data_IF_540365232139
#
_entry.id   IF_540365232139
#
_cell.length_a   1.000
_cell.length_b   1.000
_cell.length_c   1.000
_cell.angle_alpha   90.00
_cell.angle_beta   90.00
_cell.angle_gamma   90.00
#
_symmetry.space_group_name_H-M   'P 1'
#
loop_
_entity.id
_entity.type
_entity.pdbx_description
1 polymer ?
#
# COMPACT_ATOMS: atom_id res chain seq x y z
N UNK A 1 15.49 -2.64 4.79
CA UNK A 1 15.44 -3.51 5.18
C UNK A 1 14.17 -3.68 6.46
N UNK A 2 13.84 -5.24 6.67
CA UNK A 2 12.96 -5.37 7.61
C UNK A 2 13.87 -6.18 8.75
N UNK A 3 13.84 -5.33 9.62
CA UNK A 3 14.36 -6.04 11.11
C UNK A 3 14.10 -6.95 11.42
N UNK A 4 14.47 -7.91 12.51
CA UNK A 4 13.86 -9.32 13.36
C UNK A 4 12.66 -8.60 14.29
N UNK A 5 12.47 -7.69 14.65
CA UNK A 5 10.99 -7.04 15.62
C UNK A 5 9.94 -6.56 14.43
N UNK A 6 10.44 -5.97 13.36
CA UNK A 6 9.27 -5.88 12.01
C UNK A 6 9.11 -6.95 12.00
N UNK A 7 9.28 -8.17 11.87
CA UNK A 7 9.00 -9.39 11.08
C UNK A 7 7.96 -9.88 12.62
N UNK A 8 8.35 -9.99 13.50
CA UNK A 8 7.75 -10.69 14.89
C UNK A 8 6.37 -9.86 14.81
N UNK A 9 6.52 -8.45 14.81
CA UNK A 9 5.22 -7.62 14.81
C UNK A 9 4.22 -8.48 13.75
N UNK A 10 5.00 -8.22 11.94
CA UNK A 10 3.84 -8.51 11.45
C UNK A 10 3.28 -10.17 10.95
N UNK A 11 4.02 -10.99 12.15
CA UNK A 11 3.81 -12.47 12.50
C UNK A 11 2.59 -12.55 13.73
N UNK A 12 2.61 -11.58 14.57
CA UNK A 12 1.31 -11.40 15.47
C UNK A 12 0.60 -11.18 14.76
N UNK A 13 0.81 -9.47 14.25
CA UNK A 13 -0.74 -8.36 14.16
C UNK A 13 -0.65 -8.47 12.35
N UNK A 14 -0.81 -9.07 11.72
CA UNK A 14 -0.49 -9.46 10.42
C UNK A 14 -0.57 -8.07 9.42
N UNK A 15 0.33 -7.37 9.98
CA UNK A 15 0.34 -5.47 9.49
C UNK A 15 1.88 -5.31 9.82
N UNK A 16 2.50 -4.32 8.92
CA UNK A 16 3.63 -3.76 9.45
C UNK A 16 3.10 -2.45 10.08
N UNK A 17 4.45 -2.45 10.79
CA UNK A 17 4.01 -0.90 11.91
C UNK A 17 4.25 -0.10 10.86
N UNK A 18 3.23 1.29 11.12
CA UNK A 18 2.98 2.76 10.51
C UNK A 18 5.15 3.21 10.97
N UNK A 19 5.25 3.39 9.66
CA UNK A 19 6.30 4.51 9.51
C UNK A 19 5.94 5.71 9.12
N UNK A 20 6.97 6.98 9.42
CA UNK A 20 6.98 8.38 8.85
C UNK A 20 6.49 8.29 7.21
N UNK A 21 7.85 7.38 6.93
CA UNK A 21 8.02 7.12 5.60
C UNK A 21 6.64 6.77 4.35
N UNK A 22 5.77 6.30 5.56
CA UNK A 22 4.35 5.95 4.74
C UNK A 22 3.30 6.87 4.97
N UNK A 23 4.04 8.08 5.32
CA UNK A 23 2.97 9.11 5.42
C UNK A 23 3.28 9.93 4.22
N UNK A 24 4.69 10.56 4.27
CA UNK A 24 5.41 11.04 3.20
C UNK A 24 4.99 10.65 1.76
N UNK A 25 5.32 9.52 1.41
CA UNK A 25 4.97 8.81 0.48
C UNK A 25 3.76 8.70 -0.50
N UNK A 26 2.83 9.61 0.91
CA UNK A 26 1.53 9.90 0.10
C UNK A 26 1.48 11.61 -0.01
N UNK A 27 2.29 12.13 -0.98
CA UNK A 27 2.09 13.30 -1.35
C UNK A 27 0.05 14.14 -1.28
N UNK A 28 -0.58 12.74 -1.56
CA UNK A 28 -1.81 12.92 -1.81
C UNK A 28 -2.78 13.00 0.01
N UNK A 29 -1.58 13.45 0.83
CA UNK A 29 -2.74 13.93 2.10
C UNK A 29 -2.13 15.52 1.92
N UNK A 30 -1.63 15.73 1.34
CA UNK A 30 -1.61 17.12 1.37
C UNK A 30 -2.69 17.71 0.28
N UNK A 31 -3.21 17.37 -0.65
CA UNK A 31 -4.21 17.68 -1.72
C UNK A 31 -5.18 17.57 -1.15
N UNK A 32 -5.88 16.40 -0.53
CA UNK A 32 -7.47 16.57 0.86
C UNK A 32 -6.93 17.81 1.42
N UNK A 33 -5.83 18.01 2.07
CA UNK A 33 -5.74 19.10 3.25
C UNK A 33 -6.13 20.18 2.48
N UNK A 34 -5.26 20.81 1.41
CA UNK A 34 -5.38 22.22 0.97
C UNK A 34 -7.04 21.96 0.29
N UNK A 35 -7.71 20.90 -0.06
CA UNK A 35 -9.02 21.20 -0.55
C UNK A 35 -9.80 21.96 1.06
N UNK A 36 -9.67 20.95 2.18
CA UNK A 36 -9.91 21.46 3.46
C UNK A 36 -9.59 22.91 3.83
N UNK A 37 -8.75 23.13 3.85
CA UNK A 37 -8.03 24.71 4.04
C UNK A 37 -8.43 25.65 3.07
N UNK A 38 -8.74 25.49 1.53
CA UNK A 38 -9.27 26.26 0.54
C UNK A 38 -10.46 26.70 1.07
N UNK A 39 -11.39 25.69 1.32
CA UNK A 39 -13.08 26.31 1.57
C UNK A 39 -13.34 26.42 2.76
N UNK A 40 -12.55 26.05 3.95
CA UNK A 40 -12.09 26.99 5.35
C UNK A 40 -12.00 28.35 5.15
N UNK A 41 -11.05 28.33 4.56
CA UNK A 41 -10.86 29.83 4.00
C UNK A 41 -11.35 30.85 3.58
N UNK A 42 -12.54 30.09 2.44
CA UNK A 42 -13.16 30.89 1.22
C UNK A 42 -14.76 31.00 2.77
N UNK A 43 -15.23 30.04 3.41
CA UNK A 43 -16.14 30.28 4.60
C UNK A 43 -15.72 31.19 5.32
N UNK A 44 -14.61 31.55 5.94
CA UNK A 44 -14.15 32.54 6.65
C UNK A 44 -14.71 33.87 5.85
N UNK A 45 -14.04 34.02 4.82
CA UNK A 45 -13.87 35.37 3.85
C UNK A 45 -15.71 35.61 3.40
N UNK A 46 -16.37 35.23 3.65
CA UNK A 46 -18.02 34.94 3.42
C UNK A 46 -18.48 35.76 4.77
N UNK A 47 -17.95 35.35 5.88
CA UNK A 47 -18.68 35.41 6.91
C UNK A 47 -17.55 36.72 7.68
N UNK A 48 -16.68 36.85 7.38
CA UNK A 48 -15.82 38.25 7.53
C UNK A 48 -16.49 39.43 6.59
N UNK A 49 -17.15 39.11 5.50
CA UNK A 49 -16.79 40.56 4.20
C UNK A 49 -18.10 40.87 3.75
N UNK A 50 -19.26 39.85 4.45
CA UNK A 50 -20.57 39.46 3.58
C UNK A 50 -20.73 38.95 2.70
N UNK A 51 -20.12 38.71 1.90
CA UNK A 51 -19.19 38.15 0.57
C UNK A 51 -20.57 36.83 -0.15
N UNK A 52 -21.01 37.55 -1.44
CA UNK A 52 -21.70 36.51 -1.94
C UNK A 52 -22.19 35.11 -1.40
N UNK A 53 -23.50 34.75 -1.48
CA UNK A 53 -23.95 33.78 -1.13
C UNK A 53 -23.39 32.38 -1.97
N UNK A 54 -23.32 32.57 -3.26
CA UNK A 54 -22.38 31.71 -3.99
C UNK A 54 -21.01 30.92 -3.30
N UNK A 55 -20.42 31.28 -2.62
CA UNK A 55 -19.19 31.33 -1.93
C UNK A 55 -19.23 29.99 -0.50
N UNK A 56 -20.51 30.42 -0.27
CA UNK A 56 -20.81 29.14 1.09
C UNK A 56 -21.20 28.08 0.41
N UNK A 57 -21.60 27.86 -0.94
CA UNK A 57 -21.94 26.76 -1.52
C UNK A 57 -20.52 25.88 -2.40
N UNK A 58 -19.63 26.71 -2.48
CA UNK A 58 -18.24 26.70 -3.16
C UNK A 58 -17.34 25.86 -1.87
N UNK A 59 -17.56 27.08 -1.02
CA UNK A 59 -16.52 26.31 0.62
C UNK A 59 -17.44 25.36 0.77
N UNK A 60 -18.19 24.69 0.94
CA UNK A 60 -18.73 23.20 1.48
C UNK A 60 -18.63 22.25 0.28
N UNK A 61 -18.54 22.72 -0.85
CA UNK A 61 -18.54 21.55 -2.30
C UNK A 61 -16.71 21.42 -1.89
N UNK A 62 -15.65 22.21 -1.65
CA UNK A 62 -14.42 21.91 -1.73
C UNK A 62 -14.35 21.46 -0.25
N UNK A 63 -15.22 21.43 1.16
CA UNK A 63 -15.22 20.70 2.49
C UNK A 63 -15.14 20.12 2.17
N UNK A 64 -16.42 19.08 0.83
CA UNK A 64 -17.16 17.86 1.05
C UNK A 64 -16.41 16.64 0.21
N UNK A 65 -15.55 17.60 -0.71
CA UNK A 65 -14.71 16.57 -1.70
C UNK A 65 -13.23 16.45 -0.68
N UNK A 66 -12.76 17.28 -0.17
CA UNK A 66 -11.70 17.34 0.98
C UNK A 66 -11.87 16.27 1.93
N UNK A 67 -12.92 16.27 2.49
CA UNK A 67 -13.27 15.03 3.42
C UNK A 67 -13.33 13.83 2.48
N UNK A 68 -13.97 13.24 1.21
CA UNK A 68 -13.74 11.97 0.72
C UNK A 68 -12.54 12.06 0.10
N UNK A 69 -12.04 12.99 -0.41
CA UNK A 69 -10.36 12.64 -0.54
C UNK A 69 -9.74 12.12 0.58
N UNK A 70 -9.47 12.24 1.89
CA UNK A 70 -8.70 12.22 2.86
C UNK A 70 -9.58 11.11 3.33
N UNK A 71 -10.98 10.29 3.36
CA UNK A 71 -11.21 9.26 3.82
C UNK A 71 -10.72 7.97 3.07
N UNK A 72 -10.53 8.37 1.21
CA UNK A 72 -9.85 7.31 0.88
C UNK A 72 -8.80 7.32 0.86
N UNK A 73 -7.91 8.65 1.18
CA UNK A 73 -6.25 8.20 1.37
C UNK A 73 -5.81 7.82 2.58
N UNK A 74 -7.03 7.90 3.51
CA UNK A 74 -6.59 6.78 4.83
C UNK A 74 -6.97 5.42 4.89
N UNK A 75 -8.20 5.04 4.11
CA UNK A 75 -8.25 4.07 3.89
C UNK A 75 -7.20 3.03 2.70
N UNK A 76 -6.93 4.09 2.09
CA UNK A 76 -5.40 3.11 0.74
C UNK A 76 -4.42 3.09 2.10
N UNK A 77 -4.14 4.18 2.96
CA UNK A 77 -2.79 3.87 4.19
C UNK A 77 -2.81 2.69 4.84
N UNK A 78 -4.43 2.33 5.46
CA UNK A 78 -4.97 1.32 6.07
C UNK A 78 -4.51 -0.21 5.45
N UNK A 79 -4.93 -0.17 3.71
CA UNK A 79 -4.86 -1.25 2.89
C UNK A 79 -3.12 -1.90 3.12
N UNK A 80 -2.33 -0.92 2.61
CA UNK A 80 -0.56 -0.82 2.41
C UNK A 80 -0.28 -1.69 3.19
N UNK A 81 -0.36 -1.33 4.57
CA UNK A 81 0.32 -1.95 5.82
C UNK A 81 -0.22 -3.34 6.22
N UNK A 82 -1.69 -3.81 5.30
CA UNK A 82 -2.21 -5.40 5.35
C UNK A 82 -1.20 -6.28 4.81
N UNK A 83 -1.00 -7.56 5.98
CA UNK A 83 -0.46 -8.67 5.20
C UNK A 83 -1.80 -9.73 4.97
N UNK A 84 -1.93 -10.15 3.40
CA UNK A 84 -2.81 -11.11 3.62
C UNK A 84 -2.12 -12.59 3.45
N UNK A 85 -2.70 -13.34 4.54
CA UNK A 85 -2.19 -14.84 4.68
C UNK A 85 -2.91 -15.88 3.07
N UNK A 86 -1.81 -16.81 2.72
CA UNK A 86 -2.19 -17.32 1.52
C UNK A 86 -1.53 -18.54 2.22
N UNK A 87 -2.18 -19.64 2.31
CA UNK A 87 -2.18 -21.43 2.61
C UNK A 87 -1.36 -21.77 1.03
N UNK A 88 -0.22 -22.33 1.82
CA UNK A 88 1.07 -22.93 1.10
C UNK A 88 0.91 -24.48 0.56
N UNK A 89 -0.52 -24.77 0.00
CA UNK A 89 -0.82 -25.87 -0.60
C UNK A 89 -0.13 -26.86 -1.30
N UNK A 90 1.20 -25.91 -2.10
CA UNK A 90 2.20 -27.18 -2.70
C UNK A 90 3.02 -27.03 -1.71
N UNK A 91 3.16 -26.68 -0.35
CA UNK A 91 4.55 -27.42 0.84
C UNK A 91 5.51 -26.96 -0.11
N UNK A 92 5.65 -25.33 -0.84
CA UNK A 92 6.91 -24.92 -0.91
C UNK A 92 7.49 -24.38 -0.11
N UNK A 93 9.32 -25.11 0.07
CA UNK A 93 10.07 -24.13 0.76
C UNK A 93 10.03 -22.77 0.16
N UNK A 94 10.92 -21.72 1.01
CA UNK A 94 11.27 -20.33 0.74
C UNK A 94 12.03 -20.33 -0.13
N UNK A 95 12.57 -21.15 -0.22
CA UNK A 95 14.04 -21.25 -1.94
C UNK A 95 13.36 -21.88 -3.08
N UNK A 96 11.91 -22.68 -3.11
CA UNK A 96 11.63 -22.92 -4.46
C UNK A 96 10.57 -21.68 -4.46
N UNK A 97 10.03 -21.26 -3.79
CA UNK A 97 8.54 -20.22 -4.47
C UNK A 97 9.78 -19.03 -4.60
N UNK A 98 10.75 -18.74 -3.86
CA UNK A 98 11.98 -17.70 -4.39
C UNK A 98 12.16 -17.82 -5.91
N UNK A 99 13.06 -18.81 -6.34
CA UNK A 99 12.56 -19.25 -7.74
C UNK A 99 11.24 -19.36 -8.68
N UNK A 100 10.04 -19.65 -8.09
CA UNK A 100 8.95 -19.37 -9.03
C UNK A 100 8.83 -17.69 -9.02
N UNK A 101 8.96 -16.94 -7.84
CA UNK A 101 8.75 -15.72 -8.15
C UNK A 101 10.01 -14.84 -8.41
N UNK A 102 10.74 -14.82 -9.17
CA UNK A 102 11.97 -14.60 -9.98
C UNK A 102 11.29 -14.70 -11.22
N UNK A 103 11.42 -16.16 -11.63
CA UNK A 103 10.54 -16.64 -13.00
C UNK A 103 9.33 -16.02 -13.49
N UNK A 104 8.42 -15.55 -12.07
CA UNK A 104 7.30 -15.07 -12.45
C UNK A 104 7.00 -13.33 -12.56
N UNK A 105 8.01 -12.66 -12.05
CA UNK A 105 7.81 -11.29 -11.43
C UNK A 105 9.32 -10.49 -12.21
N UNK A 106 9.67 -11.17 -12.86
CA UNK A 106 11.24 -10.76 -13.36
C UNK A 106 11.18 -9.80 -12.84
N UNK A 107 11.74 -9.47 -11.44
CA UNK A 107 11.81 -8.80 -9.68
C UNK A 107 13.10 -7.59 -10.86
N UNK A 108 13.26 -6.15 -10.64
CA UNK A 108 14.32 -5.40 -10.31
C UNK A 108 15.39 -5.66 -9.07
N UNK A 109 15.08 -5.74 -8.04
CA UNK A 109 15.59 -6.37 -7.01
C UNK A 109 15.07 -7.50 -6.31
N UNK A 110 15.98 -8.36 -5.68
CA UNK A 110 14.98 -9.43 -4.98
C UNK A 110 16.13 -9.74 -3.72
N UNK A 111 15.51 -9.29 -2.69
CA UNK A 111 15.88 -9.80 -1.33
C UNK A 111 15.55 -10.80 -0.85
N UNK A 112 16.68 -11.73 0.12
CA UNK A 112 16.38 -12.88 0.67
C UNK A 112 16.79 -13.58 1.59
N UNK A 113 16.20 -13.51 2.72
CA UNK A 113 16.60 -13.90 4.46
C UNK A 113 16.08 -15.33 4.96
N UNK A 114 16.64 -16.07 4.30
CA UNK A 114 16.03 -17.83 5.12
C UNK A 114 15.54 -17.88 6.52
N UNK A 115 16.77 -17.45 7.17
CA UNK A 115 17.14 -17.33 8.87
C UNK A 115 15.26 -16.32 9.48
N UNK A 116 15.21 -15.36 8.82
CA UNK A 116 14.12 -14.60 9.19
C UNK A 116 12.58 -15.18 8.00
N UNK A 117 12.99 -15.97 7.21
CA UNK A 117 11.89 -16.46 6.44
C UNK A 117 11.12 -15.29 5.52
N UNK A 118 12.04 -14.64 4.95
CA UNK A 118 11.54 -13.20 4.12
C UNK A 118 12.03 -13.25 2.98
N UNK A 119 10.86 -13.16 1.76
CA UNK A 119 11.40 -12.66 0.64
C UNK A 119 10.83 -11.32 -0.05
N UNK A 120 11.90 -10.39 -0.20
CA UNK A 120 11.38 -8.79 -0.80
C UNK A 120 11.60 -8.73 -2.29
N UNK A 121 10.80 -8.74 -2.77
CA UNK A 121 10.67 -8.27 -4.60
C UNK A 121 10.18 -6.95 -4.80
N UNK A 122 10.96 -6.09 -5.53
CA UNK A 122 10.64 -4.93 -6.31
C UNK A 122 10.82 -5.83 -7.45
N UNK A 123 9.14 -5.21 -7.64
CA UNK A 123 8.93 -5.34 -9.30
C UNK A 123 9.01 -4.27 -10.48
N UNK A 124 9.45 -4.22 -11.61
CA UNK A 124 9.67 -3.30 -12.68
C UNK A 124 8.75 -2.19 -12.77
N UNK A 125 9.83 -1.36 -13.30
CA UNK A 125 8.74 0.30 -13.79
C UNK A 125 7.95 -0.14 -14.77
N UNK A 126 6.82 0.28 -14.74
CA UNK A 126 6.26 0.01 -16.18
C UNK A 126 5.62 1.39 -16.78
N UNK A 127 5.34 1.68 -17.43
CA UNK A 127 4.71 3.30 -18.35
C UNK A 127 3.19 3.44 -16.91
N UNK A 128 2.72 2.59 -16.44
CA UNK A 128 1.55 2.71 -15.65
C UNK A 128 2.06 2.62 -13.81
N UNK A 129 3.48 1.99 -13.75
CA UNK A 129 3.43 2.22 -12.51
C UNK A 129 5.52 2.12 -12.27
N UNK A 130 5.14 2.47 -10.91
CA UNK A 130 6.38 3.03 -10.41
C UNK A 130 6.99 1.84 -9.74
N UNK A 131 6.65 0.40 -10.07
CA UNK A 131 7.32 -0.61 -9.33
C UNK A 131 5.87 -0.57 -8.26
N UNK A 132 6.15 -1.61 -7.28
CA UNK A 132 5.61 -2.36 -6.17
C UNK A 132 6.97 -3.29 -5.06
N UNK A 133 6.73 -2.61 -4.26
CA UNK A 133 7.22 -3.95 -3.43
C UNK A 133 6.07 -4.73 -2.78
N UNK A 134 6.79 -6.01 -3.07
CA UNK A 134 6.18 -6.85 -2.59
C UNK A 134 7.02 -7.64 -1.13
N UNK A 135 6.13 -7.69 -0.18
CA UNK A 135 6.87 -8.43 1.03
C UNK A 135 6.09 -10.23 1.37
N UNK A 136 7.02 -10.88 1.55
CA UNK A 136 6.32 -12.31 1.91
C UNK A 136 7.08 -12.72 3.04
N UNK A 137 6.69 -13.34 3.55
CA UNK A 137 6.95 -13.81 5.16
C UNK A 137 6.51 -15.32 5.53
N UNK A 138 7.37 -15.93 5.35
CA UNK A 138 6.56 -17.78 5.90
C UNK A 138 6.38 -17.48 7.62
N UNK A 139 5.00 -18.26 7.73
CA UNK A 139 4.85 -18.64 9.10
C UNK A 139 4.51 -19.88 9.31
N UNK A 140 4.58 -21.09 9.52
CA UNK A 140 4.15 -21.84 9.65
C UNK A 140 4.29 -22.95 8.37
N UNK A 141 2.74 -23.35 7.96
CA UNK A 141 2.21 -23.30 7.02
C UNK A 141 1.75 -22.45 5.74
N UNK A 142 1.96 -21.30 6.16
CA UNK A 142 0.80 -20.07 5.33
C UNK A 142 1.95 -19.01 5.21
N UNK A 143 2.25 -18.23 4.05
CA UNK A 143 2.68 -17.15 3.38
C UNK A 143 1.88 -15.92 3.50
N UNK A 144 2.36 -14.60 4.62
CA UNK A 144 1.93 -13.63 4.38
C UNK A 144 2.51 -12.79 3.63
N UNK A 145 1.75 -12.12 3.09
CA UNK A 145 1.94 -11.35 1.72
C UNK A 145 1.60 -10.23 1.70
N UNK A 146 2.15 -9.28 1.50
CA UNK A 146 2.11 -7.60 1.13
C UNK A 146 2.41 -7.10 -0.37
N UNK A 147 1.59 -6.57 -0.75
CA UNK A 147 2.24 -5.76 -2.26
C UNK A 147 1.72 -4.44 -1.81
N UNK A 148 2.78 -3.57 -1.89
CA UNK A 148 2.49 -1.98 -1.90
C UNK A 148 3.27 -1.63 -3.05
N UNK A 149 2.73 -0.14 -3.49
CA UNK A 149 3.22 0.68 -4.27
C UNK A 149 5.22 0.99 -3.75
N UNK A 150 6.18 1.49 -4.62
CA UNK A 150 6.83 2.26 -4.49
C UNK A 150 7.34 3.44 -4.47
N UNK A 151 6.34 4.09 -3.46
CA UNK A 151 6.58 5.56 -3.76
C UNK A 151 5.91 6.16 -4.79
N UNK A 152 4.96 5.32 -5.31
CA UNK A 152 3.69 6.15 -6.35
C UNK A 152 2.43 6.03 -5.49
N UNK A 153 1.84 7.14 -5.58
CA UNK A 153 0.67 7.23 -4.81
C UNK A 153 -0.75 6.29 -5.48
N UNK A 154 -0.82 6.04 -6.66
CA UNK A 154 -2.10 5.10 -7.09
C UNK A 154 -1.51 4.34 -7.53
N UNK A 155 -1.59 2.93 -7.50
CA UNK A 155 -1.91 1.47 -8.56
C UNK A 155 -2.86 1.16 -7.89
N UNK A 156 -4.17 1.74 -8.80
CA UNK A 156 -5.37 1.28 -8.79
C UNK A 156 -5.26 -0.53 -9.12
N UNK A 157 -5.03 -1.45 -8.32
CA UNK A 157 -5.92 -2.95 -8.84
C UNK A 157 -4.26 -3.93 -9.17
N UNK A 158 -3.22 -2.98 -9.14
CA UNK A 158 -2.12 -3.55 -9.43
C UNK A 158 -1.49 -4.79 -8.21
N UNK A 159 -1.98 -4.00 -6.89
CA UNK A 159 -1.76 -4.99 -5.52
C UNK A 159 -2.14 -6.45 -5.58
N UNK A 160 -3.44 -5.88 -5.95
CA UNK A 160 -4.65 -7.38 -5.88
C UNK A 160 -4.08 -8.81 -7.25
N UNK A 161 -3.66 -7.86 -7.96
CA UNK A 161 -2.99 -8.83 -9.01
C UNK A 161 -1.68 -9.60 -8.78
N UNK A 162 -0.81 -8.75 -8.36
CA UNK A 162 0.31 -9.38 -8.03
C UNK A 162 0.02 -10.45 -6.36
N UNK A 163 -1.05 -9.91 -5.62
CA UNK A 163 -1.68 -11.25 -4.37
C UNK A 163 -2.40 -12.10 -5.15
N UNK A 164 -3.13 -11.92 -6.07
CA UNK A 164 -3.69 -13.17 -7.07
C UNK A 164 -2.51 -14.31 -7.63
N UNK A 165 -1.93 -13.25 -8.52
CA UNK A 165 -0.66 -14.24 -8.86
C UNK A 165 0.34 -14.77 -8.26
N UNK A 166 0.54 -14.26 -6.83
CA UNK A 166 1.34 -15.23 -6.10
C UNK A 166 0.53 -16.34 -4.90
N UNK A 167 -1.02 -16.12 -5.27
CA UNK A 167 -2.23 -17.35 -4.44
C UNK A 167 -2.16 -18.26 -5.75
N UNK A 168 -2.31 -17.57 -6.62
CA UNK A 168 -2.09 -18.78 -8.31
C UNK A 168 -0.71 -19.39 -8.10
N UNK A 169 0.35 -18.84 -7.90
CA UNK A 169 1.57 -19.36 -7.56
C UNK A 169 1.52 -20.98 -6.76
N UNK A 170 1.02 -20.61 -5.07
CA UNK A 170 1.28 -20.85 -4.04
C UNK A 170 0.34 -22.39 -3.99
N UNK A 171 -0.93 -21.93 -4.81
CA UNK A 171 -1.96 -22.91 -5.33
C UNK A 171 -1.84 -23.91 -6.34
N UNK A 172 -1.39 -23.42 -7.46
CA UNK A 172 -1.33 -24.29 -8.55
C UNK A 172 0.40 -24.80 -8.92
N UNK A 173 0.41 -26.01 -8.86
CA UNK A 173 2.06 -26.34 -9.79
C UNK A 173 2.04 -26.35 -10.96
N UNK A 174 2.15 -24.94 -11.75
CA UNK A 174 2.73 -24.15 -12.71
C UNK A 174 3.92 -24.28 -12.62
#
# INVERSE_FOLDING_TARGET
>A
MLSKSDVEYIKQFERSKRKFYDYTNYFFLFFPTLFLVMGLSVLNSYIKNDAKNELIFISFLMIFVGIILMYFTFKRLGENIKFLAIENYNNFNLVDLRSKLENNFKPTDLHFDEKMGVIIINTQLTGFSWGEVITIILIGNKYLVNSRPNGQPITLYKDRKNVKKISAILRYNN
#
